data_IF_245063587514
#
_entry.id   IF_245063587514
#
_cell.length_a   1.000
_cell.length_b   1.000
_cell.length_c   1.000
_cell.angle_alpha   90.00
_cell.angle_beta   90.00
_cell.angle_gamma   90.00
#
_symmetry.space_group_name_H-M   'P 1'
#
loop_
_entity.id
_entity.type
_entity.pdbx_description
1 polymer ?
#
# COMPACT_ATOMS: atom_id res chain seq x y z
N UNK A 1 17.07 15.79 22.97
CA UNK A 1 16.97 15.99 21.59
C UNK A 1 17.14 17.23 21.42
N UNK A 2 17.44 17.81 20.22
CA UNK A 2 17.88 19.20 19.74
C UNK A 2 16.05 19.99 19.68
N UNK A 3 16.02 20.86 19.97
CA UNK A 3 14.47 21.37 20.19
C UNK A 3 14.57 22.73 19.48
N UNK A 4 15.33 23.68 19.27
CA UNK A 4 15.91 24.76 18.89
C UNK A 4 16.20 25.23 17.14
N UNK A 5 16.63 24.54 16.31
CA UNK A 5 17.43 23.87 14.76
C UNK A 5 16.50 24.25 13.84
N UNK A 6 15.43 23.92 13.86
CA UNK A 6 14.18 23.86 13.22
C UNK A 6 14.83 22.52 12.00
N UNK A 7 15.29 22.07 12.63
CA UNK A 7 16.10 20.58 11.58
C UNK A 7 15.13 19.18 12.31
N UNK A 8 14.49 18.48 11.74
CA UNK A 8 14.33 17.40 12.00
C UNK A 8 14.85 16.18 11.36
N UNK A 9 14.83 14.71 12.01
CA UNK A 9 15.56 13.74 11.63
C UNK A 9 15.00 12.42 11.59
N UNK A 10 14.91 11.55 10.27
CA UNK A 10 14.49 10.23 11.39
C UNK A 10 14.53 9.40 12.36
N UNK A 11 13.96 9.38 13.34
CA UNK A 11 14.02 8.54 14.39
C UNK A 11 14.24 7.38 14.43
N UNK A 12 15.20 6.31 15.70
CA UNK A 12 15.17 5.34 15.60
C UNK A 12 15.32 4.49 16.48
N UNK A 13 14.88 3.62 17.12
CA UNK A 13 15.12 2.89 18.36
C UNK A 13 16.45 2.73 18.68
N UNK A 14 17.31 2.46 19.66
CA UNK A 14 18.95 1.56 19.52
C UNK A 14 18.33 0.70 19.30
N UNK A 15 19.63 -0.06 18.25
CA UNK A 15 19.71 -1.51 18.14
C UNK A 15 18.33 -2.06 17.21
N UNK A 16 17.51 -1.57 16.56
CA UNK A 16 16.15 -1.50 15.74
C UNK A 16 17.01 -1.46 13.89
N UNK A 17 16.81 -2.80 13.90
CA UNK A 17 17.31 -2.52 12.37
C UNK A 17 16.16 -2.62 11.30
N UNK A 18 15.96 -1.65 10.07
CA UNK A 18 14.77 -1.82 9.05
C UNK A 18 14.63 -3.12 8.53
N UNK A 19 13.53 -3.88 8.26
CA UNK A 19 13.20 -5.08 7.80
C UNK A 19 12.06 -5.16 6.95
N UNK A 20 12.39 -5.37 5.12
CA UNK A 20 11.26 -5.23 4.54
C UNK A 20 11.30 -6.25 3.81
N UNK A 21 9.94 -5.77 3.29
CA UNK A 21 9.35 -7.68 2.55
C UNK A 21 10.08 -7.94 1.21
N UNK A 22 10.74 -9.57 1.20
CA UNK A 22 11.71 -10.10 0.47
C UNK A 22 11.42 -9.64 -1.18
N UNK A 23 11.93 -9.23 -2.20
CA UNK A 23 11.29 -8.88 -3.22
C UNK A 23 10.73 -10.45 -4.26
N UNK A 24 11.34 -11.92 -3.80
CA UNK A 24 10.63 -12.80 -3.81
C UNK A 24 9.49 -13.67 -3.36
N UNK A 25 9.02 -12.64 -2.17
CA UNK A 25 7.93 -13.20 -1.43
C UNK A 25 6.57 -13.49 -2.18
N UNK A 26 5.28 -13.89 -2.05
CA UNK A 26 3.85 -13.68 -1.98
C UNK A 26 2.86 -12.69 -2.51
N UNK A 27 4.02 -11.50 -2.29
CA UNK A 27 2.77 -10.52 -2.39
C UNK A 27 3.05 -9.87 -3.54
N UNK A 28 1.56 -8.50 -4.07
CA UNK A 28 1.52 -8.43 -5.10
C UNK A 28 2.82 -7.55 -6.05
N UNK A 29 3.02 -8.37 -7.10
CA UNK A 29 4.29 -6.89 -7.85
C UNK A 29 3.63 -6.10 -7.61
N UNK A 30 2.63 -5.01 -7.42
CA UNK A 30 2.57 -3.86 -7.45
C UNK A 30 3.10 -3.16 -6.14
N UNK A 31 3.06 -4.09 -5.15
CA UNK A 31 3.18 -3.61 -3.85
C UNK A 31 4.68 -3.61 -3.67
N UNK A 32 5.61 -5.06 -3.95
CA UNK A 32 7.23 -5.27 -4.37
C UNK A 32 7.90 -4.10 -4.54
N UNK A 33 7.09 -3.92 -6.37
CA UNK A 33 8.09 -2.70 -6.98
C UNK A 33 8.14 -1.44 -6.41
N UNK A 34 6.82 -0.97 -5.77
CA UNK A 34 6.55 0.27 -4.86
C UNK A 34 7.54 0.15 -3.33
N UNK A 35 8.00 -0.62 -3.04
CA UNK A 35 9.10 -0.47 -1.54
C UNK A 35 9.33 0.66 -1.78
N UNK A 36 10.88 0.61 -2.79
CA UNK A 36 12.10 1.45 -2.49
C UNK A 36 12.12 2.64 -2.52
N UNK A 37 10.79 3.27 -3.49
CA UNK A 37 10.11 4.49 -3.98
C UNK A 37 9.25 4.69 -2.34
N UNK A 38 8.81 4.31 -1.93
CA UNK A 38 7.90 4.15 -1.01
C UNK A 38 8.80 4.84 0.50
N UNK A 39 9.93 3.92 0.45
CA UNK A 39 10.95 4.14 1.71
C UNK A 39 11.56 5.43 1.78
N UNK A 40 11.94 5.86 -0.04
CA UNK A 40 12.76 6.82 0.04
C UNK A 40 11.29 8.25 -0.13
N UNK A 41 10.54 8.42 -0.04
CA UNK A 41 9.43 9.14 0.10
C UNK A 41 9.41 9.42 1.50
N UNK A 42 9.22 8.84 1.83
CA UNK A 42 9.24 8.25 3.89
C UNK A 42 10.57 9.13 3.91
N UNK A 43 11.56 8.65 3.87
CA UNK A 43 13.06 9.17 4.26
C UNK A 43 13.32 10.58 4.12
N UNK A 44 12.56 11.14 2.42
CA UNK A 44 12.62 12.64 2.57
C UNK A 44 11.52 13.32 3.47
N UNK A 45 10.56 12.47 3.25
CA UNK A 45 9.87 13.37 3.94
C UNK A 45 10.21 14.09 6.03
N UNK A 46 11.21 12.93 6.10
CA UNK A 46 11.37 12.33 7.80
C UNK A 46 12.41 13.39 8.11
N UNK A 47 13.35 14.44 7.09
CA UNK A 47 14.53 14.20 6.56
C UNK A 47 14.21 16.11 6.21
N UNK A 48 15.00 17.19 7.53
CA UNK A 48 14.63 18.19 6.11
C UNK A 48 15.79 19.12 5.78
N UNK A 49 16.36 18.49 5.19
CA UNK A 49 17.87 18.16 4.18
C UNK A 49 18.13 17.07 3.29
N UNK A 50 18.95 17.29 2.85
CA UNK A 50 19.66 16.36 2.05
C UNK A 50 21.16 15.99 2.85
N UNK A 51 20.98 16.59 3.29
CA UNK A 51 22.54 15.80 4.50
C UNK A 51 21.91 14.96 5.04
N UNK A 52 20.96 15.29 5.77
CA UNK A 52 19.96 13.84 6.71
C UNK A 52 19.52 13.06 6.12
N UNK A 53 18.95 13.46 4.93
CA UNK A 53 18.54 12.35 4.39
C UNK A 53 20.06 11.62 3.46
N UNK A 54 20.89 11.79 3.61
CA UNK A 54 22.27 10.82 2.91
C UNK A 54 22.76 10.23 4.07
N UNK A 55 22.41 11.28 5.52
CA UNK A 55 23.09 10.25 6.72
C UNK A 55 22.24 8.97 6.85
N UNK A 56 20.97 9.48 6.57
CA UNK A 56 20.42 7.85 6.87
C UNK A 56 19.70 7.15 6.00
N UNK A 57 20.30 7.36 5.07
CA UNK A 57 19.92 6.77 3.59
C UNK A 57 20.55 5.05 3.35
N UNK A 58 22.31 4.67 4.23
CA UNK A 58 22.63 3.79 4.00
C UNK A 58 22.11 2.92 4.96
N UNK A 59 21.54 3.06 5.83
CA UNK A 59 21.08 1.99 6.62
C UNK A 59 19.59 1.25 6.17
N UNK A 60 18.64 2.21 5.23
CA UNK A 60 17.67 1.49 4.28
C UNK A 60 17.85 0.74 3.15
N UNK A 61 19.23 1.47 2.75
CA UNK A 61 19.86 0.49 1.66
C UNK A 61 20.42 -0.52 1.49
N UNK A 62 20.92 -1.06 2.98
CA UNK A 62 21.55 -2.35 3.79
C UNK A 62 20.25 -3.23 3.70
N UNK A 63 19.19 -2.79 4.30
CA UNK A 63 18.27 -3.45 4.63
C UNK A 63 17.41 -3.89 2.97
N UNK A 64 17.33 -2.74 2.58
CA UNK A 64 16.73 -3.20 1.09
C UNK A 64 17.60 -4.19 0.45
N UNK A 65 19.16 -4.17 0.12
CA UNK A 65 19.76 -5.45 -0.27
C UNK A 65 19.48 -6.56 0.17
N UNK A 66 19.30 -6.68 1.75
CA UNK A 66 19.28 -7.90 2.64
C UNK A 66 18.23 -8.26 2.12
N UNK A 67 17.01 -7.56 1.29
CA UNK A 67 15.83 -8.04 0.96
C UNK A 67 15.48 -8.32 -0.42
N UNK A 68 16.31 -8.40 -1.62
CA UNK A 68 16.50 -9.20 -2.00
C UNK A 68 16.33 -7.29 -3.16
N UNK A 69 16.20 -6.33 -3.01
CA UNK A 69 15.93 -5.08 -4.10
C UNK A 69 17.21 -4.59 -4.67
N UNK A 70 17.52 -4.16 -6.05
CA UNK A 70 18.35 -3.75 -6.47
C UNK A 70 18.70 -2.48 -6.38
N UNK A 71 17.40 -1.86 -6.27
CA UNK A 71 17.56 -0.15 -6.17
C UNK A 71 17.43 0.46 -4.68
N UNK A 72 18.67 1.80 -5.13
CA UNK A 72 18.76 2.58 -3.84
C UNK A 72 17.39 3.56 -3.46
N UNK A 73 17.75 3.89 -2.39
CA UNK A 73 16.32 5.10 -1.85
C UNK A 73 16.84 6.13 -2.41
N UNK A 74 16.01 6.69 -3.40
CA UNK A 74 15.81 7.64 -4.07
C UNK A 74 15.34 8.84 -3.05
N UNK A 75 15.30 10.53 -3.29
CA UNK A 75 15.52 11.40 -2.66
C UNK A 75 14.78 12.01 -3.55
N UNK A 76 13.27 11.91 -3.39
CA UNK A 76 12.28 12.92 -3.91
C UNK A 76 12.47 14.00 -3.09
N UNK A 77 12.75 14.91 -3.55
CA UNK A 77 12.31 16.32 -3.40
C UNK A 77 10.53 16.70 -3.63
N UNK A 78 10.06 16.82 -2.20
CA UNK A 78 8.42 17.00 -3.02
C UNK A 78 8.15 18.03 -4.23
N UNK A 79 8.25 17.24 -5.72
CA UNK A 79 7.09 18.48 -6.36
C UNK A 79 6.00 18.48 -5.92
N UNK A 80 6.35 19.81 -5.33
CA UNK A 80 4.98 20.73 -4.95
C UNK A 80 3.61 20.88 -6.02
N UNK A 81 3.77 19.98 -7.15
CA UNK A 81 2.72 19.26 -8.01
C UNK A 81 2.15 18.23 -8.04
N UNK A 82 1.18 17.91 -6.93
CA UNK A 82 -0.10 17.39 -7.35
C UNK A 82 -1.18 17.38 -6.51
N UNK A 83 -1.77 18.66 -6.08
CA UNK A 83 -3.09 18.88 -5.88
C UNK A 83 -3.90 19.36 -7.23
N UNK A 84 -4.34 17.84 -8.10
CA UNK A 84 -5.33 18.16 -8.72
C UNK A 84 -6.69 18.72 -8.00
N UNK A 85 -7.02 20.22 -8.51
CA UNK A 85 -7.74 21.12 -8.16
C UNK A 85 -8.97 20.55 -7.98
N UNK A 86 -10.15 20.95 -7.30
CA UNK A 86 -11.28 19.77 -7.10
C UNK A 86 -12.71 20.17 -8.90
N UNK A 87 -11.79 18.90 -9.35
CA UNK A 87 -13.25 18.73 -10.43
C UNK A 87 -13.75 18.31 -9.68
N UNK A 88 -15.68 18.54 -10.32
CA UNK A 88 -17.05 19.04 -10.22
C UNK A 88 -17.23 17.20 -9.84
N UNK A 89 -17.31 17.08 -8.84
CA UNK A 89 -17.44 15.35 -8.20
C UNK A 89 -19.18 15.15 -8.60
N UNK A 90 -19.57 14.40 -10.06
CA UNK A 90 -20.93 13.92 -10.16
C UNK A 90 -21.55 13.20 -8.78
N UNK A 91 -22.30 13.86 -8.45
CA UNK A 91 -23.22 12.78 -7.54
C UNK A 91 -23.29 11.64 -7.69
N UNK A 92 -21.86 10.87 -6.84
CA UNK A 92 -22.22 9.17 -7.14
C UNK A 92 -23.17 8.74 -6.22
N UNK A 93 -23.94 8.07 -6.63
CA UNK A 93 -25.22 7.67 -5.80
C UNK A 93 -24.30 6.50 -4.67
N UNK A 94 -24.74 6.92 -3.78
CA UNK A 94 -24.37 5.91 -2.50
C UNK A 94 -25.03 4.63 -2.46
N UNK A 95 -24.33 3.49 -2.81
CA UNK A 95 -24.79 2.22 -3.07
C UNK A 95 -24.23 1.58 -1.51
N UNK A 96 -25.08 0.87 -0.96
CA UNK A 96 -24.33 -0.33 0.30
C UNK A 96 -23.97 -0.86 -0.06
N UNK A 97 -22.44 -1.29 -0.47
CA UNK A 97 -21.48 -2.04 -0.95
C UNK A 97 -21.06 -3.05 -0.21
N UNK A 98 -21.09 -4.45 0.01
CA UNK A 98 -20.48 -5.05 0.77
C UNK A 98 -19.38 -5.58 0.03
N UNK A 99 -17.80 -5.58 0.69
CA UNK A 99 -16.80 -5.80 0.32
C UNK A 99 -15.95 -7.17 0.50
N UNK A 100 -15.97 -7.81 -0.33
CA UNK A 100 -15.31 -9.52 -0.09
C UNK A 100 -13.52 -8.98 -0.60
N UNK A 101 -12.59 -8.94 0.60
CA UNK A 101 -11.79 -8.47 0.41
C UNK A 101 -10.08 -9.85 1.01
N UNK A 102 -10.31 -10.77 0.30
CA UNK A 102 -9.55 -12.00 0.45
C UNK A 102 -7.87 -11.86 0.07
N UNK A 103 -7.76 -12.20 1.28
CA UNK A 103 -5.92 -12.15 1.09
C UNK A 103 -5.22 -12.50 0.31
N UNK A 104 -4.30 -11.77 -0.27
CA UNK A 104 -3.23 -11.83 -1.97
C UNK A 104 -2.55 -13.15 -1.67
N UNK A 105 -2.15 -14.17 -2.23
CA UNK A 105 -1.54 -15.31 -2.55
C UNK A 105 -1.03 -15.09 -3.98
N UNK A 106 0.43 -15.03 -4.36
CA UNK A 106 1.18 -15.68 -5.37
C UNK A 106 0.82 -16.98 -5.80
N UNK A 107 0.87 -18.39 -4.92
CA UNK A 107 0.71 -18.89 -5.29
C UNK A 107 -0.96 -20.14 -4.85
N UNK A 108 -1.86 -18.70 -5.14
CA UNK A 108 -3.62 -18.87 -5.72
C UNK A 108 -3.80 -19.13 -6.87
N UNK A 109 -3.58 -20.12 -6.89
CA UNK A 109 -4.07 -20.83 -9.03
C UNK A 109 -5.35 -20.45 -8.63
N UNK A 110 -6.24 -20.68 -7.36
CA UNK A 110 -7.86 -21.11 -7.59
C UNK A 110 -8.14 -19.17 -7.80
N UNK A 111 -9.67 -19.22 -8.55
CA UNK A 111 -10.07 -18.23 -8.64
C UNK A 111 -11.12 -17.80 -7.46
N UNK A 112 -10.65 -17.42 -6.42
CA UNK A 112 -11.44 -17.15 -5.34
C UNK A 112 -12.31 -15.99 -4.97
N UNK A 113 -12.49 -15.19 -6.08
CA UNK A 113 -13.09 -14.31 -6.59
C UNK A 113 -14.51 -14.83 -7.55
N UNK A 114 -14.50 -15.37 -7.99
CA UNK A 114 -15.53 -16.06 -9.19
C UNK A 114 -16.03 -17.29 -7.81
N UNK A 115 -14.98 -18.25 -7.77
CA UNK A 115 -15.69 -19.49 -6.15
C UNK A 115 -16.82 -18.60 -5.52
N UNK A 116 -16.39 -17.25 -4.92
CA UNK A 116 -17.11 -16.78 -4.12
C UNK A 116 -18.42 -16.34 -4.82
N UNK A 117 -18.27 -15.71 -5.64
CA UNK A 117 -19.48 -14.82 -6.23
C UNK A 117 -20.16 -16.23 -7.25
N UNK A 118 -19.79 -17.06 -7.54
CA UNK A 118 -20.42 -18.78 -7.35
C UNK A 118 -21.56 -19.20 -6.51
N UNK A 119 -21.17 -18.68 -5.04
CA UNK A 119 -21.46 -19.20 -4.15
C UNK A 119 -22.51 -18.52 -3.68
N UNK A 120 -22.30 -16.91 -4.12
CA UNK A 120 -22.98 -16.18 -3.64
C UNK A 120 -24.49 -16.07 -4.38
N UNK A 121 -24.43 -16.72 -5.54
CA UNK A 121 -25.79 -17.24 -6.72
C UNK A 121 -26.58 -18.23 -5.98
N UNK A 122 -25.26 -19.34 -5.99
CA UNK A 122 -26.20 -20.48 -5.19
C UNK A 122 -26.74 -20.41 -4.10
N UNK A 123 -26.62 -19.54 -3.47
CA UNK A 123 -26.83 -19.73 -1.88
C UNK A 123 -28.16 -18.44 -1.62
N UNK A 124 -27.91 -17.66 -2.32
CA UNK A 124 -28.87 -16.65 -2.99
C UNK A 124 -29.40 -16.43 -3.82
N UNK A 125 -30.24 -17.69 -4.24
CA UNK A 125 -31.12 -17.31 -5.64
C UNK A 125 -31.97 -15.94 -5.65
N UNK A 126 -32.47 -15.92 -7.10
CA UNK A 126 -33.35 -14.77 -7.13
C UNK A 126 -34.98 -14.90 -6.58
N UNK A 127 -35.60 -14.27 -5.56
CA UNK A 127 -36.39 -14.12 -5.12
C UNK A 127 -36.48 -15.15 -3.60
N UNK A 128 -34.89 -15.05 -2.96
CA UNK A 128 -34.83 -15.42 -1.73
C UNK A 128 -34.67 -14.34 -0.77
N UNK A 129 -35.58 -13.89 0.49
CA UNK A 129 -35.59 -12.94 1.62
C UNK A 129 -34.24 -11.84 1.06
N UNK A 130 -32.99 -13.08 1.55
CA UNK A 130 -31.61 -12.24 1.24
C UNK A 130 -30.94 -12.03 0.07
N UNK A 131 -31.53 -11.98 -1.06
CA UNK A 131 -31.12 -11.81 -2.26
C UNK A 131 -30.86 -10.12 -2.43
N UNK A 132 -31.84 -9.53 -1.82
CA UNK A 132 -31.83 -7.90 -1.96
C UNK A 132 -30.60 -7.63 -1.30
N UNK A 133 -30.00 -8.19 -0.71
CA UNK A 133 -28.56 -7.31 0.21
C UNK A 133 -27.43 -8.24 -0.35
N UNK A 134 -27.45 -9.50 -0.55
CA UNK A 134 -26.09 -10.24 -0.60
C UNK A 134 -26.51 -10.68 -2.00
N UNK A 135 -26.41 -9.96 -3.60
CA UNK A 135 -26.73 -10.31 -4.73
C UNK A 135 -24.84 -9.73 -5.37
N UNK A 136 -24.99 -9.69 -6.68
CA UNK A 136 -23.48 -9.03 -7.28
C UNK A 136 -23.57 -7.70 -7.47
N UNK A 137 -24.45 -7.05 -7.55
CA UNK A 137 -24.93 -5.68 -8.01
C UNK A 137 -24.46 -5.18 -6.16
N UNK A 138 -24.50 -5.45 -5.20
CA UNK A 138 -24.54 -5.02 -3.62
C UNK A 138 -23.05 -6.07 -3.11
N UNK A 139 -22.54 -6.91 -3.34
CA UNK A 139 -21.31 -7.94 -2.81
C UNK A 139 -20.47 -7.88 -3.94
N UNK A 140 -19.14 -7.06 -3.82
CA UNK A 140 -18.06 -6.94 -4.61
C UNK A 140 -16.69 -7.29 -3.92
N UNK A 141 -16.32 -7.95 -5.36
CA UNK A 141 -14.64 -8.21 -4.71
C UNK A 141 -13.37 -7.64 -5.19
N UNK A 142 -12.69 -7.04 -4.27
CA UNK A 142 -11.22 -6.58 -4.35
C UNK A 142 -9.91 -7.36 -4.43
#
# INVERSE_FOLDING_TARGET
MEHNTGTHRPFRKPNDQPVYINASSNHPKSIIKHIPEAIGKRLSALSSNQGIFNSAAPIYDEALEKSGFKEEVKSKKADAKERVTGENKKRRRKRNVIWFNPPFGKNVKTSIAGTFLKLLDKHFPQGSDSTKIFNRNCVKVS
#
